data_IF_468699575902
#
_entry.id   IF_468699575902
#
_cell.length_a   1.000
_cell.length_b   1.000
_cell.length_c   1.000
_cell.angle_alpha   90.00
_cell.angle_beta   90.00
_cell.angle_gamma   90.00
#
_symmetry.space_group_name_H-M   'P 1'
#
loop_
_entity.id
_entity.type
_entity.pdbx_description
1 polymer ?
#
# COMPACT_ATOMS: atom_id res chain seq x y z
N UNK A 1 14.87 13.16 -14.50
CA UNK A 1 13.38 13.03 -14.19
C UNK A 1 13.72 14.10 -12.92
N UNK A 2 12.88 15.46 -12.66
CA UNK A 2 12.91 16.43 -11.41
C UNK A 2 10.98 15.75 -10.84
N UNK A 3 11.46 15.49 -9.87
CA UNK A 3 9.83 15.10 -9.12
C UNK A 3 9.10 16.47 -8.88
N UNK A 4 8.24 16.60 -9.36
CA UNK A 4 7.27 18.03 -8.81
C UNK A 4 7.09 18.10 -7.77
N UNK A 5 7.26 19.49 -6.91
CA UNK A 5 7.43 19.94 -5.62
C UNK A 5 5.70 19.66 -5.14
N UNK A 6 4.62 19.59 -6.21
CA UNK A 6 3.44 19.17 -5.86
C UNK A 6 3.27 18.01 -5.34
N UNK A 7 4.01 16.80 -6.44
CA UNK A 7 4.06 15.25 -5.90
C UNK A 7 4.61 14.94 -4.85
N UNK A 8 5.82 16.00 -4.53
CA UNK A 8 6.23 15.69 -2.92
C UNK A 8 5.30 15.94 -2.05
N UNK A 9 5.10 16.74 -1.81
CA UNK A 9 4.17 17.60 -0.53
C UNK A 9 3.06 16.74 -0.75
N UNK A 10 2.39 16.19 -1.67
CA UNK A 10 1.41 15.89 -1.63
C UNK A 10 1.25 14.29 -0.81
N UNK A 11 2.56 13.11 -1.21
CA UNK A 11 3.10 11.89 -0.91
C UNK A 11 3.34 12.14 0.12
N UNK A 12 3.67 13.21 0.80
CA UNK A 12 4.27 13.24 1.84
C UNK A 12 3.00 13.48 3.24
N UNK A 13 2.24 14.46 3.01
CA UNK A 13 1.09 14.42 3.76
C UNK A 13 -0.18 13.44 3.85
N UNK A 14 -0.19 12.53 2.52
CA UNK A 14 -0.90 10.62 2.74
C UNK A 14 0.07 9.71 3.62
N UNK A 15 1.51 10.00 3.36
CA UNK A 15 2.44 9.31 4.08
C UNK A 15 2.41 9.43 5.72
N UNK A 16 2.05 10.85 5.80
CA UNK A 16 2.08 11.41 7.50
C UNK A 16 0.51 10.35 8.19
N UNK A 17 -0.81 10.83 6.99
CA UNK A 17 -1.89 10.09 8.08
C UNK A 17 -1.38 8.63 7.50
N UNK A 18 -0.96 8.15 7.14
CA UNK A 18 -0.67 6.55 6.92
C UNK A 18 0.43 6.15 8.24
N UNK A 19 1.03 6.95 8.78
CA UNK A 19 1.91 6.82 10.01
C UNK A 19 1.40 6.75 10.95
N UNK A 20 0.10 7.94 11.36
CA UNK A 20 -1.36 8.31 11.72
C UNK A 20 -2.09 7.08 12.31
N UNK A 21 -2.66 6.81 10.91
CA UNK A 21 -3.53 5.14 11.40
C UNK A 21 -2.66 4.13 11.54
N UNK A 22 -1.46 3.79 11.65
CA UNK A 22 -0.24 2.64 11.95
C UNK A 22 -0.36 3.00 13.45
N UNK A 23 -0.14 4.29 13.68
CA UNK A 23 0.56 4.86 15.29
C UNK A 23 -1.02 4.61 16.34
N UNK A 24 -1.96 4.07 15.59
CA UNK A 24 -3.09 3.66 16.67
C UNK A 24 -3.36 1.95 16.86
N UNK A 25 -2.29 1.78 16.14
CA UNK A 25 -2.21 -0.16 16.61
C UNK A 25 -3.68 -0.69 16.43
N UNK A 26 -4.83 -0.40 16.00
CA UNK A 26 -5.62 -1.01 15.75
C UNK A 26 -5.29 -2.74 14.90
N UNK A 27 -6.62 -3.34 15.00
CA UNK A 27 -6.62 -4.82 14.25
C UNK A 27 -6.12 -4.52 13.10
N UNK A 28 -5.08 -5.66 12.56
CA UNK A 28 -4.77 -5.94 11.24
C UNK A 28 -5.70 -5.80 10.12
N UNK A 29 -6.89 -6.30 10.80
CA UNK A 29 -8.29 -6.31 10.05
C UNK A 29 -8.95 -5.08 9.54
N UNK A 30 -8.33 -3.89 10.37
CA UNK A 30 -8.56 -2.58 10.42
C UNK A 30 -7.68 -1.64 9.62
N UNK A 31 -6.35 -1.93 10.31
CA UNK A 31 -5.22 -1.16 9.48
C UNK A 31 -4.98 -1.36 8.42
N UNK A 32 -4.87 -2.69 7.67
CA UNK A 32 -4.73 -2.68 6.28
C UNK A 32 -5.63 -2.00 5.15
N UNK A 33 -6.65 -2.28 5.59
CA UNK A 33 -7.32 -1.60 4.43
C UNK A 33 -6.97 -0.07 4.66
N UNK A 34 -7.18 0.44 5.68
CA UNK A 34 -7.05 1.66 5.78
C UNK A 34 -5.70 2.96 5.20
N UNK A 35 -4.47 1.79 5.27
CA UNK A 35 -2.91 1.62 4.87
C UNK A 35 -3.21 1.79 2.90
N UNK A 36 -3.95 0.40 2.79
CA UNK A 36 -3.99 0.46 1.30
C UNK A 36 -4.83 1.32 0.96
N UNK A 37 -6.08 2.09 1.66
CA UNK A 37 -6.80 2.85 0.61
C UNK A 37 -6.24 4.36 0.35
N UNK A 38 -4.94 4.82 1.56
CA UNK A 38 -4.32 5.57 1.35
C UNK A 38 -3.26 5.60 0.25
N UNK A 39 -2.64 4.50 0.05
CA UNK A 39 -1.61 4.19 -0.79
C UNK A 39 -2.22 4.22 -2.55
N UNK A 40 -3.68 3.46 -2.40
CA UNK A 40 -4.59 3.54 -3.67
C UNK A 40 -5.37 5.30 -3.77
N UNK A 41 -5.27 5.86 -2.76
CA UNK A 41 -5.31 7.89 -2.74
C UNK A 41 -4.26 8.26 -3.66
N UNK A 42 -3.08 7.88 -3.06
CA UNK A 42 -1.83 8.40 -3.36
C UNK A 42 -1.73 8.30 -5.10
N UNK A 43 -1.95 6.93 -5.55
CA UNK A 43 -1.85 6.68 -7.30
C UNK A 43 -2.79 6.73 -7.55
N UNK A 44 -4.09 7.56 -6.99
CA UNK A 44 -5.24 7.96 -7.92
C UNK A 44 -4.89 9.81 -8.08
N UNK A 45 -4.67 10.30 -6.89
CA UNK A 45 -4.93 11.76 -6.95
C UNK A 45 -3.27 12.35 -7.31
N UNK A 46 -2.90 11.58 -6.68
CA UNK A 46 -1.11 12.21 -7.48
C UNK A 46 -0.52 11.76 -8.47
N UNK A 47 -0.34 10.16 -9.02
CA UNK A 47 -0.10 9.81 -9.62
C UNK A 47 0.73 8.22 -8.82
N UNK A 48 0.95 7.29 -10.40
CA UNK A 48 1.60 6.50 -9.69
C UNK A 48 2.99 6.58 -8.79
N UNK A 49 3.71 7.25 -9.38
CA UNK A 49 4.98 7.71 -8.09
C UNK A 49 4.89 7.96 -6.97
N UNK A 50 3.28 8.77 -6.66
CA UNK A 50 3.48 9.03 -5.90
C UNK A 50 2.69 8.00 -4.31
N UNK A 51 2.14 6.87 -4.84
CA UNK A 51 1.63 5.81 -4.65
C UNK A 51 2.86 5.04 -4.22
N UNK A 52 3.84 5.16 -5.06
CA UNK A 52 5.71 4.21 -4.78
C UNK A 52 5.78 4.72 -3.88
N UNK A 53 6.37 6.38 -3.80
CA UNK A 53 6.89 6.77 -2.27
C UNK A 53 6.13 6.25 -0.97
N UNK A 54 4.62 6.43 -0.89
CA UNK A 54 3.98 6.48 0.18
C UNK A 54 4.39 4.33 -0.01
N UNK A 55 4.30 3.78 -0.92
CA UNK A 55 4.51 2.46 -0.37
C UNK A 55 5.68 2.04 0.01
N UNK A 56 6.52 2.75 -0.61
CA UNK A 56 8.05 2.56 0.27
C UNK A 56 8.45 3.18 2.06
N UNK A 57 7.79 4.50 1.51
CA UNK A 57 8.38 4.67 3.11
C UNK A 57 7.29 4.38 4.23
N UNK A 58 5.93 4.30 4.01
CA UNK A 58 5.06 3.62 5.29
C UNK A 58 5.47 2.43 5.80
N UNK A 59 6.31 1.06 5.80
CA UNK A 59 6.25 0.33 6.47
C UNK A 59 8.12 0.42 6.66
N UNK A 60 9.11 1.48 6.73
CA UNK A 60 10.16 1.62 6.43
C UNK A 60 9.61 2.71 8.28
N UNK A 61 9.00 3.92 7.67
CA UNK A 61 8.63 4.71 8.88
C UNK A 61 7.81 3.82 10.28
N UNK A 62 6.97 2.89 10.07
CA UNK A 62 6.32 2.53 11.10
C UNK A 62 7.37 1.18 11.87
N UNK A 63 8.62 0.67 11.36
CA UNK A 63 9.64 0.15 11.62
C UNK A 63 10.26 1.29 12.90
N UNK A 64 10.41 2.20 11.91
CA UNK A 64 11.94 3.29 12.88
C UNK A 64 10.87 3.36 14.03
N UNK A 65 9.69 4.10 13.99
CA UNK A 65 8.60 4.30 15.32
C UNK A 65 8.32 3.38 16.01
N UNK A 66 9.05 2.40 15.77
CA UNK A 66 8.48 0.81 16.71
C UNK A 66 7.14 0.31 16.63
N UNK A 67 6.25 1.21 16.06
CA UNK A 67 4.98 0.52 15.23
C UNK A 67 5.09 -0.61 14.98
N UNK A 68 5.95 -1.72 14.15
CA UNK A 68 5.42 -2.56 13.46
C UNK A 68 7.22 -3.35 14.18
N UNK A 69 6.95 -4.44 14.46
CA UNK A 69 8.38 -4.94 15.39
C UNK A 69 9.08 -6.06 14.22
N UNK A 70 8.70 -5.74 13.12
CA UNK A 70 8.83 -7.06 11.96
C UNK A 70 10.03 -6.50 11.07
N UNK A 71 11.01 -6.31 11.52
CA UNK A 71 12.37 -5.66 10.48
C UNK A 71 12.53 -6.85 9.05
N UNK A 72 12.68 -8.32 9.16
CA UNK A 72 12.82 -8.80 7.82
C UNK A 72 11.24 -8.88 7.15
N UNK A 73 10.61 -8.58 7.13
CA UNK A 73 9.89 -8.55 6.33
C UNK A 73 8.94 -7.12 5.44
N UNK A 74 10.16 -5.86 6.20
CA UNK A 74 9.93 -4.91 5.51
C UNK A 74 10.15 -4.85 4.27
N UNK A 75 10.99 -5.26 3.18
CA UNK A 75 11.41 -5.28 1.95
C UNK A 75 9.96 -6.30 0.93
N UNK A 76 9.30 -7.14 1.96
CA UNK A 76 8.37 -7.93 1.35
C UNK A 76 7.56 -7.09 1.10
N UNK A 77 6.93 -6.33 2.42
CA UNK A 77 5.59 -5.51 2.02
C UNK A 77 5.82 -3.99 1.47
N UNK A 78 7.13 -3.69 1.07
CA UNK A 78 7.61 -2.55 0.25
C UNK A 78 7.22 -3.03 -1.29
N UNK A 79 7.21 -4.19 -1.36
CA UNK A 79 7.35 -4.54 -3.00
C UNK A 79 5.81 -4.71 -3.07
N UNK A 80 5.50 -5.56 -2.26
CA UNK A 80 3.74 -5.32 -2.43
C UNK A 80 3.09 -4.18 -2.30
N UNK A 81 3.36 -3.15 -1.77
CA UNK A 81 2.62 -1.88 -1.86
C UNK A 81 3.40 -1.02 -3.29
N UNK A 82 4.27 -0.88 -3.66
CA UNK A 82 5.19 -0.58 -4.79
C UNK A 82 4.38 -1.21 -6.09
N UNK A 83 4.33 -2.62 -6.37
CA UNK A 83 3.59 -2.97 -7.07
C UNK A 83 2.24 -3.00 -7.05
N UNK A 84 1.38 -2.81 -5.73
CA UNK A 84 -0.04 -2.26 -5.86
C UNK A 84 0.07 -0.45 -6.48
N UNK A 85 0.71 0.45 -6.14
CA UNK A 85 0.34 1.64 -6.87
C UNK A 85 0.79 1.41 -8.36
N UNK A 86 1.95 0.95 -8.51
CA UNK A 86 1.94 0.90 -10.60
C UNK A 86 1.12 -0.08 -10.84
N UNK A 87 0.48 -1.04 -10.64
CA UNK A 87 -0.55 -1.57 -11.13
C UNK A 87 -1.80 -0.44 -11.39
N UNK A 88 -1.88 -0.13 -9.85
CA UNK A 88 -3.31 0.35 -10.21
C UNK A 88 -3.01 1.77 -11.63
N UNK A 89 -2.09 2.29 -11.12
CA UNK A 89 -1.34 3.45 -12.07
C UNK A 89 -1.79 3.25 -13.97
N UNK A 90 -1.38 1.79 -14.20
CA UNK A 90 -1.15 1.26 -15.33
C UNK A 90 -2.81 1.16 -15.43
N UNK A 91 -3.58 1.01 -14.64
CA UNK A 91 -5.29 0.35 -15.24
C UNK A 91 -5.92 1.83 -14.93
N UNK A 92 -5.86 2.69 -14.26
CA UNK A 92 -6.27 4.09 -13.90
C UNK A 92 -7.32 4.36 -14.77
N UNK A 93 -7.73 3.92 -15.56
CA UNK A 93 -9.10 4.19 -16.56
C UNK A 93 -9.98 3.81 -16.51
N UNK A 94 -10.18 2.62 -16.01
CA UNK A 94 -11.03 1.17 -15.37
C UNK A 94 -10.44 1.04 -13.62
N UNK A 95 -11.31 1.95 -13.34
CA UNK A 95 -10.79 2.26 -11.55
C UNK A 95 -11.14 1.27 -10.95
N UNK A 96 -12.65 0.33 -11.20
CA UNK A 96 -12.74 -1.22 -10.26
C UNK A 96 -11.44 -2.26 -10.82
N UNK A 97 -11.52 -2.07 -12.25
CA UNK A 97 -10.06 -3.15 -12.71
C UNK A 97 -8.92 -3.06 -12.14
N UNK A 98 -8.60 -1.41 -12.11
CA UNK A 98 -7.14 -1.01 -11.28
C UNK A 98 -7.01 -1.97 -9.82
N UNK A 99 -8.17 -1.56 -9.26
CA UNK A 99 -8.13 -2.26 -8.09
C UNK A 99 -7.86 -3.86 -7.50
N UNK A 100 -8.86 -4.36 -8.23
CA UNK A 100 -9.11 -6.14 -8.90
C UNK A 100 -7.22 -6.12 -9.17
N UNK A 101 -6.51 -5.56 -9.85
CA UNK A 101 -5.63 -6.25 -10.53
C UNK A 101 -4.43 -5.59 -9.58
N UNK A 102 -4.05 -4.68 -8.99
CA UNK A 102 -3.21 -3.88 -8.25
C UNK A 102 -3.45 -4.68 -7.06
N UNK A 103 -4.77 -5.31 -6.32
CA UNK A 103 -4.57 -5.95 -5.21
C UNK A 103 -4.08 -7.50 -5.12
N UNK A 104 -4.53 -8.16 -6.53
CA UNK A 104 -3.95 -9.64 -7.19
C UNK A 104 -2.38 -9.40 -7.09
N UNK A 105 -2.14 -7.91 -7.70
CA UNK A 105 -0.58 -7.92 -8.09
C UNK A 105 0.04 -7.68 -6.36
N UNK A 106 -0.38 -6.68 -5.63
CA UNK A 106 0.47 -7.18 -4.64
C UNK A 106 0.38 -8.44 -4.13
N UNK A 107 -0.66 -8.92 -3.82
CA UNK A 107 -0.52 -10.41 -3.14
C UNK A 107 0.06 -11.38 -3.81
N UNK A 108 0.08 -11.79 -5.01
CA UNK A 108 0.77 -12.37 -5.65
C UNK A 108 2.63 -12.07 -5.42
N UNK A 109 2.88 -10.58 -5.49
CA UNK A 109 4.76 -10.55 -5.04
C UNK A 109 4.97 -10.86 -3.45
N UNK A 110 4.13 -10.37 -2.79
CA UNK A 110 4.51 -10.72 -1.33
C UNK A 110 4.48 -12.13 -1.04
N UNK A 111 3.62 -13.44 -1.81
CA UNK A 111 3.45 -14.43 -1.80
C UNK A 111 4.55 -15.00 -2.13
N UNK A 112 4.60 -14.67 -3.39
CA UNK A 112 5.80 -15.22 -4.19
C UNK A 112 7.05 -14.97 -2.99
N UNK A 113 7.13 -13.80 -2.77
CA UNK A 113 8.43 -13.04 -1.73
C UNK A 113 8.66 -14.15 -0.95
N UNK A 114 7.56 -14.16 0.24
CA UNK A 114 7.73 -14.76 1.68
C UNK A 114 8.08 -16.29 1.07
N UNK A 115 7.37 -17.00 -0.07
CA UNK A 115 7.61 -18.94 -0.14
C UNK A 115 9.17 -18.66 -1.05
N UNK A 116 9.17 -17.78 -1.62
CA UNK A 116 10.10 -18.56 -3.02
C UNK A 116 11.14 -17.43 -3.15
N UNK A 117 11.08 -16.25 -2.90
CA UNK A 117 11.88 -14.86 -3.36
C UNK A 117 13.12 -15.06 -2.18
N UNK A 118 13.16 -14.74 -0.98
CA UNK A 118 13.45 -14.77 0.35
C UNK A 118 14.26 -15.49 0.92
N UNK A 119 13.62 -17.23 0.87
CA UNK A 119 14.08 -18.08 0.93
C UNK A 119 15.11 -18.69 0.28
N UNK A 120 15.17 -18.39 -1.22
CA UNK A 120 15.27 -19.07 -2.14
C UNK A 120 16.93 -18.08 -2.50
N UNK A 121 17.07 -17.14 -2.79
CA UNK A 121 17.73 -15.86 -3.20
C UNK A 121 18.71 -15.21 -1.78
N UNK A 122 17.85 -15.17 -0.52
CA UNK A 122 18.98 -14.40 0.87
C UNK A 122 18.42 -15.17 1.65
N UNK A 123 18.30 -16.77 1.08
CA UNK A 123 18.16 -17.44 2.71
C UNK A 123 18.26 -17.64 4.14
N UNK A 124 16.72 -16.07 3.35
CA UNK A 124 16.06 -15.96 4.94
C UNK A 124 14.32 -16.23 4.62
N UNK A 125 14.52 -17.13 5.91
CA UNK A 125 13.06 -17.68 6.39
C UNK A 125 11.91 -17.13 7.06
N UNK A 126 11.04 -16.88 7.09
CA UNK A 126 9.65 -16.17 7.92
C UNK A 126 8.98 -16.85 9.22
N UNK A 127 8.94 -16.52 10.13
CA UNK A 127 8.06 -17.32 10.98
C UNK A 127 6.82 -18.03 10.47
N UNK A 128 5.79 -19.00 10.56
CA UNK A 128 4.89 -19.51 10.29
C UNK A 128 3.60 -18.18 10.43
N UNK A 129 3.59 -17.66 11.36
CA UNK A 129 2.48 -16.31 11.47
C UNK A 129 2.92 -15.40 10.92
N UNK A 130 4.24 -14.76 10.14
CA UNK A 130 4.37 -13.96 9.50
C UNK A 130 4.08 -14.11 8.07
N UNK A 131 4.15 -15.39 7.86
CA UNK A 131 3.65 -15.75 6.61
C UNK A 131 2.22 -15.84 6.14
N UNK A 132 1.29 -16.02 7.44
CA UNK A 132 -0.02 -15.90 7.13
C UNK A 132 -0.26 -14.56 7.35
N UNK A 133 0.22 -13.75 7.92
CA UNK A 133 -0.36 -12.09 8.25
C UNK A 133 -0.08 -11.30 6.49
N UNK A 134 1.35 -12.09 5.80
CA UNK A 134 1.75 -11.53 4.98
C UNK A 134 0.97 -12.10 3.38
N UNK A 135 -0.01 -13.12 3.28
CA UNK A 135 -0.46 -13.65 2.69
C UNK A 135 -1.60 -13.36 2.32
N UNK A 136 -2.59 -14.42 2.53
CA UNK A 136 -3.78 -14.41 2.20
C UNK A 136 -4.46 -12.84 2.98
N UNK A 137 -4.47 -12.43 4.24
CA UNK A 137 -5.25 -11.34 4.15
C UNK A 137 -5.00 -10.02 3.77
N UNK A 138 -3.38 -10.01 2.86
CA UNK A 138 -3.35 -8.95 2.48
C UNK A 138 -4.16 -8.66 1.02
N UNK A 139 -4.62 -9.46 0.79
CA UNK A 139 -5.61 -9.60 -0.78
C UNK A 139 -6.65 -8.99 -0.21
N UNK A 140 -7.64 -9.28 0.74
CA UNK A 140 -8.92 -8.75 1.81
C UNK A 140 -8.51 -7.50 1.94
N UNK A 141 -7.48 -7.36 2.88
CA UNK A 141 -7.29 -5.73 2.84
C UNK A 141 -7.04 -4.80 1.70
N UNK A 142 -6.32 -5.68 0.80
CA UNK A 142 -6.41 -4.56 -0.18
C UNK A 142 -7.40 -4.12 -0.81
N UNK A 143 -7.88 -5.37 -0.60
CA UNK A 143 -9.76 -5.05 -2.16
C UNK A 143 -10.25 -4.35 -0.98
N UNK A 144 -10.49 -4.72 0.38
CA UNK A 144 -11.34 -3.62 1.22
C UNK A 144 -10.76 -2.11 1.28
N UNK A 145 -9.42 -2.13 1.22
CA UNK A 145 -8.45 -1.08 1.12
C UNK A 145 -9.19 0.16 -0.60
N UNK A 146 -8.90 -0.78 -1.06
CA UNK A 146 -9.71 -0.57 -2.64
C UNK A 146 -10.75 0.32 -2.98
N UNK A 147 -11.74 -0.65 -2.62
CA UNK A 147 -13.26 -0.14 -2.22
C UNK A 147 -13.52 1.05 -1.06
N UNK A 148 -12.84 1.30 -0.06
CA UNK A 148 -12.59 2.28 0.58
C UNK A 148 -12.05 3.92 -0.43
N UNK A 149 -10.58 3.08 -1.05
CA UNK A 149 -10.30 4.84 -1.78
C UNK A 149 -11.14 5.12 -3.18
N UNK A 150 -11.93 4.24 -3.35
CA UNK A 150 -12.62 4.39 -4.52
C UNK A 150 -13.97 5.49 -4.08
N UNK A 151 -14.42 5.01 -2.82
CA UNK A 151 -15.44 6.00 -2.17
C UNK A 151 -14.87 7.28 -1.99
N UNK A 152 -13.56 7.40 -1.53
CA UNK A 152 -13.13 8.90 -1.24
C UNK A 152 -12.74 9.43 -2.45
N UNK A 153 -12.14 8.80 -3.39
CA UNK A 153 -12.24 9.33 -5.13
C UNK A 153 -13.63 9.76 -5.19
N UNK A 154 -14.75 9.05 -5.41
CA UNK A 154 -15.71 9.72 -5.49
C UNK A 154 -16.22 10.68 -4.99
N UNK A 155 -15.96 11.02 -3.65
CA UNK A 155 -16.56 12.04 -2.53
C UNK A 155 -15.61 13.63 -3.39
N UNK A 156 -14.49 13.17 -3.38
CA UNK A 156 -13.54 14.46 -3.73
C UNK A 156 -14.17 14.90 -5.35
N UNK A 157 -14.36 14.17 -6.00
CA UNK A 157 -15.26 14.09 -7.75
C UNK A 157 -16.21 15.07 -7.15
N UNK A 158 -17.17 14.77 -6.59
CA UNK A 158 -18.16 15.20 -6.51
C UNK A 158 -18.41 16.86 -5.53
N UNK A 159 -17.07 17.30 -4.66
CA UNK A 159 -16.86 18.45 -3.92
C UNK A 159 -16.43 19.46 -5.45
N UNK A 160 -15.66 19.22 -6.31
CA UNK A 160 -14.99 19.90 -7.44
C UNK A 160 -16.02 19.78 -8.59
N UNK A 161 -17.35 19.14 -8.44
CA UNK A 161 -18.86 19.55 -9.65
C UNK A 161 -19.05 20.69 -8.85
N UNK A 162 -19.10 20.59 -7.27
CA UNK A 162 -20.07 21.68 -6.82
C UNK A 162 -19.61 23.16 -6.86
N UNK A 163 -18.09 23.43 -6.54
CA UNK A 163 -17.50 24.97 -6.65
C UNK A 163 -17.10 25.21 -8.21
#
# INVERSE_FOLDING_TARGET
MKIPIRTLTYSALILALAIVVQSVKMPQYLTGPLVNALLFTASALVGPLSGVLVGLFTPLLAFSFGIMPLAPAIPVIVLGNCFLAIFYGLFAKKPILAVIVAAFAKFAVMTLSVYYLFPLLLQITFPQQVVTMLTVPQLATALAGGALALFVLKAVQWQKIKR
#
